data_IF_630096398112
#
_entry.id   IF_630096398112
#
_cell.length_a   1.000
_cell.length_b   1.000
_cell.length_c   1.000
_cell.angle_alpha   90.00
_cell.angle_beta   90.00
_cell.angle_gamma   90.00
#
_symmetry.space_group_name_H-M   'P 1'
#
loop_
_entity.id
_entity.type
_entity.pdbx_description
1 polymer ?
#
# COMPACT_ATOMS: atom_id res chain seq x y z
N UNK A 1 -1.87 4.52 -18.92
CA UNK A 1 -2.15 4.80 -20.21
C UNK A 1 -1.45 5.08 -21.08
N UNK A 2 -0.53 6.21 -21.08
CA UNK A 2 0.70 6.95 -21.71
C UNK A 2 2.15 6.23 -21.30
N UNK A 3 2.42 5.86 -19.94
CA UNK A 3 3.70 4.67 -20.11
C UNK A 3 3.88 3.34 -20.68
N UNK A 4 2.37 3.20 -20.99
CA UNK A 4 2.03 1.70 -22.13
C UNK A 4 2.14 2.65 -23.44
N UNK A 5 1.80 3.19 -23.47
CA UNK A 5 1.89 3.99 -25.38
C UNK A 5 2.91 4.39 -25.48
N UNK A 6 4.15 4.27 -24.74
CA UNK A 6 6.01 4.95 -24.87
C UNK A 6 6.37 3.73 -24.46
N UNK A 7 5.62 2.21 -24.40
CA UNK A 7 6.47 1.49 -24.31
C UNK A 7 7.50 1.81 -22.71
N UNK A 8 7.04 2.40 -21.45
CA UNK A 8 7.68 2.27 -20.26
C UNK A 8 7.82 1.63 -19.32
N UNK A 9 8.47 1.29 -18.33
CA UNK A 9 8.41 0.67 -17.39
C UNK A 9 6.81 1.22 -16.37
N UNK A 10 6.47 0.92 -15.59
CA UNK A 10 5.40 1.48 -14.97
C UNK A 10 5.44 0.95 -13.35
N UNK A 11 5.30 2.30 -12.18
CA UNK A 11 5.19 1.87 -11.04
C UNK A 11 3.76 2.12 -10.32
N UNK A 12 3.08 2.00 -10.14
CA UNK A 12 2.13 2.17 -9.36
C UNK A 12 2.62 2.51 -7.71
N UNK A 13 1.57 3.66 -7.64
CA UNK A 13 1.93 3.96 -5.80
C UNK A 13 0.89 3.66 -5.31
N UNK A 14 0.45 2.44 -4.76
CA UNK A 14 -0.62 1.60 -4.18
C UNK A 14 -1.43 2.58 -2.91
N UNK A 15 -0.71 3.38 -2.32
CA UNK A 15 -1.18 4.04 -1.02
C UNK A 15 -1.45 5.14 -1.07
N UNK A 16 -1.99 5.71 -2.94
CA UNK A 16 -2.80 6.40 -2.89
C UNK A 16 -4.01 6.03 -3.72
N UNK A 17 -4.23 5.15 -4.32
CA UNK A 17 -5.27 4.45 -4.45
C UNK A 17 -5.99 3.07 -4.52
N UNK A 18 -5.42 2.18 -3.63
CA UNK A 18 -5.35 1.04 -3.78
C UNK A 18 -6.73 0.21 -4.79
N UNK A 19 -7.65 1.21 -4.59
CA UNK A 19 -9.20 0.55 -4.98
C UNK A 19 -8.60 0.69 -6.92
N UNK A 20 -7.97 1.50 -7.62
CA UNK A 20 -7.92 1.39 -8.98
C UNK A 20 -6.32 0.68 -9.25
N UNK A 21 -5.88 0.12 -7.88
CA UNK A 21 -4.49 -0.67 -8.97
C UNK A 21 -4.99 -2.14 -9.68
N UNK A 22 -5.49 -2.68 -10.20
CA UNK A 22 -5.62 -3.83 -10.68
C UNK A 22 -6.92 -3.21 -12.63
N UNK A 23 -7.37 -1.83 -12.77
CA UNK A 23 -7.70 -1.68 -13.10
C UNK A 23 -6.55 -0.67 -13.70
N UNK A 24 -5.23 0.54 -13.51
CA UNK A 24 -4.40 0.96 -13.79
C UNK A 24 -3.65 0.20 -14.07
N UNK A 25 -3.13 -1.19 -14.05
CA UNK A 25 -2.15 -2.15 -14.35
C UNK A 25 -2.91 -2.36 -15.54
N UNK A 26 -4.34 -2.98 -15.65
CA UNK A 26 -4.93 -3.78 -16.74
C UNK A 26 -5.00 -2.58 -17.70
N UNK A 27 -5.15 -1.24 -17.71
CA UNK A 27 -4.97 -0.04 -18.91
C UNK A 27 -3.31 -0.05 -19.16
N UNK A 28 -2.54 0.13 -17.91
CA UNK A 28 -1.14 0.25 -18.80
C UNK A 28 -0.68 -1.56 -19.66
N UNK A 29 -1.25 -2.48 -19.48
CA UNK A 29 -0.78 -3.70 -20.18
C UNK A 29 -1.37 -3.61 -21.56
N UNK A 30 -2.96 -3.48 -21.58
CA UNK A 30 -3.62 -2.95 -23.13
C UNK A 30 -3.45 -1.70 -24.07
N UNK A 31 -2.69 -0.90 -22.77
CA UNK A 31 -1.63 -0.01 -23.93
C UNK A 31 -0.59 -0.11 -24.57
N UNK A 32 0.51 -0.85 -24.14
CA UNK A 32 1.31 -1.16 -23.99
C UNK A 32 2.32 -1.46 -25.01
N UNK A 33 3.10 -0.16 -25.90
CA UNK A 33 3.58 -0.42 -27.11
C UNK A 33 5.12 -0.92 -27.01
N UNK A 34 5.74 -2.22 -27.53
CA UNK A 34 7.09 -2.31 -27.50
C UNK A 34 7.95 -0.99 -27.59
N UNK A 35 9.34 -0.79 -26.70
CA UNK A 35 9.85 0.74 -27.67
C UNK A 35 11.48 0.12 -27.37
N UNK A 36 12.41 1.40 -27.41
CA UNK A 36 13.85 0.51 -27.32
C UNK A 36 14.54 0.61 -25.77
N UNK A 37 13.41 0.68 -25.05
CA UNK A 37 13.50 0.49 -23.45
C UNK A 37 12.57 -1.05 -23.30
N UNK A 38 11.81 -1.57 -23.50
CA UNK A 38 10.97 -2.47 -23.01
C UNK A 38 10.33 -3.16 -24.12
N UNK A 39 10.47 -4.26 -24.41
CA UNK A 39 9.93 -5.19 -25.26
C UNK A 39 8.85 -5.73 -24.70
N UNK A 40 8.30 -5.75 -23.53
CA UNK A 40 7.35 -6.74 -22.66
C UNK A 40 6.78 -4.96 -21.42
N UNK A 41 5.60 -5.55 -21.51
CA UNK A 41 4.80 -4.72 -20.06
C UNK A 41 5.88 -4.84 -18.97
N UNK A 42 6.29 -3.91 -18.02
CA UNK A 42 6.72 -4.23 -16.20
C UNK A 42 6.09 -3.82 -15.67
N UNK A 43 5.90 -3.98 -14.55
CA UNK A 43 4.78 -3.22 -13.42
C UNK A 43 6.15 -3.44 -12.19
N UNK A 44 5.50 -2.25 -11.69
CA UNK A 44 6.08 -2.32 -9.84
C UNK A 44 5.14 -1.75 -9.07
N UNK A 45 5.03 -2.44 -7.87
CA UNK A 45 4.31 -1.82 -6.74
C UNK A 45 4.49 -1.12 -5.73
N UNK A 46 4.66 -0.01 -5.58
CA UNK A 46 5.11 0.58 -4.07
C UNK A 46 3.56 0.46 -2.97
N UNK A 47 3.97 -0.37 -2.33
CA UNK A 47 3.21 -0.73 -0.87
C UNK A 47 3.54 -0.06 0.15
N UNK A 48 2.97 0.20 1.73
CA UNK A 48 3.24 0.33 2.50
C UNK A 48 3.63 -0.60 2.82
N UNK A 49 4.46 -0.50 4.46
CA UNK A 49 5.17 -1.49 4.59
C UNK A 49 5.79 -1.48 6.44
N UNK A 50 5.01 -1.95 7.36
CA UNK A 50 5.61 -2.09 8.79
C UNK A 50 5.86 -3.50 9.13
N UNK A 51 6.76 -4.29 9.15
CA UNK A 51 7.71 -4.67 9.96
C UNK A 51 8.19 -5.17 10.54
N UNK A 52 8.51 -6.34 11.55
CA UNK A 52 9.62 -6.34 12.54
C UNK A 52 9.27 -8.09 12.89
N UNK A 53 10.27 -8.29 14.31
CA UNK A 53 10.81 -9.70 14.24
C UNK A 53 8.84 -10.73 14.56
N UNK A 54 8.37 -9.82 14.67
CA UNK A 54 6.47 -10.30 15.00
C UNK A 54 5.72 -9.86 14.65
N UNK A 55 4.15 -10.48 14.44
CA UNK A 55 3.36 -9.98 14.14
C UNK A 55 2.81 -8.77 15.14
N UNK A 56 2.80 -9.33 16.38
CA UNK A 56 2.36 -8.28 17.57
C UNK A 56 3.28 -6.77 17.78
N UNK A 57 4.49 -7.07 17.11
CA UNK A 57 5.65 -5.98 17.36
C UNK A 57 5.49 -5.42 16.50
N UNK A 58 5.14 -5.68 15.30
CA UNK A 58 4.67 -4.89 13.98
C UNK A 58 3.25 -4.46 13.86
N UNK A 59 2.46 -4.72 14.68
CA UNK A 59 1.02 -3.90 14.94
C UNK A 59 1.05 -2.89 16.37
N UNK A 60 1.96 -3.39 16.90
CA UNK A 60 2.24 -1.78 18.02
C UNK A 60 3.24 -0.92 17.02
N UNK A 61 4.41 -1.45 16.33
CA UNK A 61 4.66 -0.12 15.22
C UNK A 61 3.95 0.62 14.69
N UNK A 62 2.77 -0.45 14.02
CA UNK A 62 1.79 0.19 13.07
C UNK A 62 1.39 1.46 13.56
N UNK A 63 0.63 1.30 14.71
CA UNK A 63 -0.14 2.32 15.34
C UNK A 63 0.15 3.67 15.26
N UNK A 64 1.61 4.04 15.36
CA UNK A 64 2.27 5.36 15.31
C UNK A 64 1.51 5.90 13.32
N UNK A 65 1.42 4.79 12.40
CA UNK A 65 0.92 5.13 11.12
C UNK A 65 -0.73 5.41 11.50
N UNK A 66 -1.17 4.01 12.07
CA UNK A 66 -2.94 4.89 12.18
C UNK A 66 -2.80 5.72 13.00
N UNK A 67 -1.93 6.40 14.24
CA UNK A 67 -2.54 7.68 14.75
C UNK A 67 -2.54 8.68 13.58
N UNK A 68 -0.88 8.91 12.51
CA UNK A 68 -0.91 9.69 11.96
C UNK A 68 -2.05 9.73 11.08
N UNK A 69 -2.91 8.69 10.25
CA UNK A 69 -4.02 8.58 9.61
C UNK A 69 -5.50 9.41 10.60
N UNK A 70 -5.33 8.64 11.40
CA UNK A 70 -6.69 9.69 12.17
C UNK A 70 -5.90 11.39 12.74
N UNK A 71 -4.83 11.70 12.64
CA UNK A 71 -5.05 13.06 12.62
C UNK A 71 -4.81 13.68 11.25
N UNK A 72 -4.96 13.23 10.00
CA UNK A 72 -5.04 13.81 8.81
C UNK A 72 -6.54 13.72 8.74
N UNK A 73 -7.32 12.78 8.99
CA UNK A 73 -8.51 13.12 8.92
C UNK A 73 -9.47 13.69 9.86
N UNK A 74 -8.80 14.21 11.17
CA UNK A 74 -9.26 15.11 12.09
C UNK A 74 -8.84 16.42 11.83
N UNK A 75 -7.83 16.96 10.44
CA UNK A 75 -7.33 18.10 10.37
C UNK A 75 -6.20 18.65 11.63
N UNK A 76 -5.77 17.68 12.30
CA UNK A 76 -4.52 17.38 13.37
C UNK A 76 -2.92 17.78 12.41
N UNK A 77 -1.75 18.11 13.39
CA UNK A 77 -0.88 17.87 13.19
C UNK A 77 -0.64 17.08 12.80
N UNK A 78 0.46 16.35 11.40
CA UNK A 78 0.99 14.96 11.48
C UNK A 78 2.56 14.76 11.78
N UNK A 79 2.64 15.49 12.72
CA UNK A 79 3.92 15.06 13.55
C UNK A 79 3.88 13.96 13.76
N UNK A 80 5.07 13.24 13.81
CA UNK A 80 4.73 11.49 13.83
C UNK A 80 4.99 11.07 15.49
N UNK A 81 3.65 10.42 15.86
CA UNK A 81 3.59 9.99 16.94
C UNK A 81 4.65 8.68 17.50
N UNK A 82 5.09 8.64 18.68
CA UNK A 82 5.20 7.03 19.42
C UNK A 82 3.86 6.04 19.16
N UNK A 83 4.80 5.01 19.23
CA UNK A 83 3.46 3.57 18.86
C UNK A 83 3.22 3.47 20.54
N UNK A 84 1.75 3.20 20.37
CA UNK A 84 0.56 3.00 21.32
C UNK A 84 0.16 1.58 21.69
N UNK A 85 0.04 1.27 23.02
CA UNK A 85 -0.44 -0.36 23.36
C UNK A 85 -1.82 -0.80 21.93
N UNK A 86 -2.58 0.00 21.84
CA UNK A 86 -3.73 0.11 21.47
C UNK A 86 -4.07 1.52 20.84
N UNK A 87 -5.09 0.95 19.77
CA UNK A 87 -5.62 2.10 19.00
C UNK A 87 -7.26 2.42 19.49
N UNK A 88 -7.47 1.35 20.21
CA UNK A 88 -8.85 1.68 21.06
C UNK A 88 -8.58 2.82 22.07
N UNK A 89 -9.92 3.10 22.03
CA UNK A 89 -10.01 4.73 22.97
C UNK A 89 -9.35 5.73 22.30
N UNK A 90 -8.59 5.68 21.51
CA UNK A 90 -8.18 7.13 20.27
C UNK A 90 -8.94 7.12 18.95
N UNK A 91 -9.65 6.31 18.36
CA UNK A 91 -10.37 6.51 16.99
C UNK A 91 -11.91 5.76 17.49
N UNK A 92 -12.43 6.54 17.08
CA UNK A 92 -14.25 5.65 16.78
C UNK A 92 -14.13 4.77 15.65
N UNK A 93 -15.59 4.44 15.93
CA UNK A 93 -15.27 2.85 14.81
C UNK A 93 -15.83 3.14 13.76
N UNK A 94 -16.39 4.23 13.11
CA UNK A 94 -15.90 4.80 11.89
C UNK A 94 -14.93 5.22 11.00
N UNK A 95 -13.79 6.10 12.47
CA UNK A 95 -12.62 6.69 11.83
C UNK A 95 -11.45 5.13 11.95
N UNK A 96 -11.56 3.75 12.61
CA UNK A 96 -11.34 2.72 12.50
C UNK A 96 -11.18 2.33 11.12
N UNK A 97 -12.31 1.84 10.27
CA UNK A 97 -13.22 1.71 9.08
C UNK A 97 -12.43 2.21 8.37
N UNK A 98 -12.62 4.18 8.29
CA UNK A 98 -12.02 4.33 7.09
C UNK A 98 -9.99 4.63 7.15
N UNK A 99 -9.58 4.11 8.68
CA UNK A 99 -8.24 4.78 8.19
C UNK A 99 -8.12 3.09 7.93
N UNK A 100 -8.84 1.79 8.06
CA UNK A 100 -8.33 0.12 8.01
C UNK A 100 -8.62 0.41 5.93
N UNK A 101 -9.53 1.46 5.63
CA UNK A 101 -10.03 0.61 4.37
C UNK A 101 -8.79 2.19 3.24
N UNK A 102 -8.43 3.03 3.95
CA UNK A 102 -7.57 3.95 3.53
C UNK A 102 -5.91 3.17 3.45
N UNK A 103 -5.45 2.17 4.49
CA UNK A 103 -4.59 1.50 4.75
C UNK A 103 -4.55 -0.39 3.84
N UNK A 104 -5.60 -0.12 3.22
CA UNK A 104 -5.95 -1.72 2.28
C UNK A 104 -5.30 -2.33 1.69
N UNK A 105 -4.11 -2.04 1.08
CA UNK A 105 -2.99 -2.18 0.85
C UNK A 105 -1.70 -2.40 1.58
N UNK A 106 -1.91 -2.02 2.41
CA UNK A 106 -0.34 -1.82 3.42
C UNK A 106 -0.17 -3.52 4.43
N UNK A 107 1.30 -3.32 4.42
CA UNK A 107 1.11 -4.75 5.42
C UNK A 107 2.13 -4.95 6.26
N UNK A 108 1.44 -5.01 7.18
CA UNK A 108 1.87 -4.94 8.82
C UNK A 108 1.85 -6.67 9.26
N UNK A 109 3.37 -7.09 9.67
CA UNK A 109 3.64 -7.92 10.15
C UNK A 109 4.74 -8.66 9.88
N UNK A 110 5.58 -9.82 10.27
CA UNK A 110 6.90 -10.27 10.56
C UNK A 110 6.77 -11.17 9.25
N UNK A 111 8.12 -11.45 8.89
CA UNK A 111 8.73 -11.59 7.53
C UNK A 111 8.14 -12.32 6.84
N UNK A 112 7.35 -13.51 7.69
CA UNK A 112 6.76 -14.56 6.83
C UNK A 112 5.42 -14.22 6.72
N UNK A 113 4.63 -12.92 7.42
CA UNK A 113 3.17 -12.83 7.04
C UNK A 113 3.48 -11.84 5.77
N UNK A 114 4.13 -10.92 5.92
CA UNK A 114 4.79 -9.97 4.64
C UNK A 114 4.82 -10.85 3.22
N UNK A 115 5.85 -12.14 3.02
CA UNK A 115 6.36 -12.86 2.08
C UNK A 115 4.87 -13.30 1.72
N UNK A 116 3.64 -13.79 2.66
CA UNK A 116 2.37 -14.40 1.97
C UNK A 116 1.35 -13.17 1.49
N UNK A 117 1.36 -12.19 2.38
CA UNK A 117 1.01 -11.18 1.03
C UNK A 117 1.74 -10.56 -0.05
N UNK A 118 3.20 -10.39 -0.30
CA UNK A 118 3.18 -9.98 -1.73
C UNK A 118 3.27 -11.16 -2.53
N UNK A 119 3.35 -12.23 -2.67
CA UNK A 119 2.93 -13.68 -2.76
C UNK A 119 2.03 -13.76 -3.35
N UNK A 120 0.87 -13.15 -2.45
CA UNK A 120 -0.77 -13.00 -2.88
C UNK A 120 -0.57 -11.78 -4.28
N UNK A 121 -0.27 -10.66 -3.60
CA UNK A 121 -0.53 -9.70 -4.74
C UNK A 121 0.22 -10.05 -5.85
N UNK A 122 1.58 -10.33 -5.98
CA UNK A 122 2.49 -10.89 -7.19
C UNK A 122 1.30 -11.95 -8.16
N UNK A 123 0.75 -12.68 -6.92
CA UNK A 123 -0.32 -13.77 -8.03
C UNK A 123 -1.32 -12.73 -8.92
N UNK A 124 -2.03 -12.16 -8.03
CA UNK A 124 -3.11 -11.16 -8.98
C UNK A 124 -2.71 -10.08 -9.70
N UNK A 125 -1.68 -9.51 -9.23
CA UNK A 125 -0.94 -8.20 -9.89
C UNK A 125 -0.26 -8.64 -11.08
N UNK A 126 0.75 -10.04 -11.20
CA UNK A 126 1.85 -10.36 -12.27
C UNK A 126 2.96 -8.93 -12.51
N UNK A 127 3.09 -8.14 -11.09
CA UNK A 127 4.31 -7.15 -10.93
C UNK A 127 5.35 -7.45 -10.21
#
# INVERSE_FOLDING_TARGET
QLAGERGLPYAFASHFAPRLMHEAIRVYRNHFKPSAVLDKPYVMLGVPLVAADTDEHAEYLATSVYQRILALMRGQSLVQRAPVKTMDGLWLPHEKEAGMSFLGLAMVGSPEKIRAKLEVLVDQTQA
#
